data_IF_877905937210
#
_entry.id   IF_877905937210
#
_cell.length_a   1.000
_cell.length_b   1.000
_cell.length_c   1.000
_cell.angle_alpha   90.00
_cell.angle_beta   90.00
_cell.angle_gamma   90.00
#
_symmetry.space_group_name_H-M   'P 1'
#
loop_
_entity.id
_entity.type
_entity.pdbx_description
1 polymer ?
#
# COMPACT_ATOMS: atom_id res chain seq x y z
N UNK A 1 24.86 -2.99 -28.67
CA UNK A 1 24.67 -3.10 -27.27
C UNK A 1 24.50 -1.32 -26.89
N UNK A 2 23.63 -0.76 -26.96
CA UNK A 2 23.16 0.71 -26.59
C UNK A 2 23.40 1.08 -25.22
N UNK A 3 24.04 2.20 -25.13
CA UNK A 3 24.73 2.37 -23.68
C UNK A 3 23.34 3.61 -23.52
N UNK A 4 22.39 3.21 -23.32
CA UNK A 4 20.83 4.40 -23.00
C UNK A 4 19.96 3.61 -21.79
N UNK A 5 20.32 2.52 -21.63
CA UNK A 5 19.00 2.20 -20.51
C UNK A 5 19.29 1.83 -18.76
N UNK A 6 21.04 2.27 -18.62
CA UNK A 6 21.12 2.54 -17.16
C UNK A 6 20.48 3.90 -16.33
N UNK A 7 19.92 4.83 -17.25
CA UNK A 7 18.98 5.73 -16.73
C UNK A 7 17.51 5.74 -16.73
N UNK A 8 16.89 4.33 -17.31
CA UNK A 8 15.79 4.13 -17.45
C UNK A 8 15.65 2.87 -16.23
N UNK A 9 16.65 1.63 -16.17
CA UNK A 9 16.33 1.26 -15.06
C UNK A 9 16.77 1.46 -13.65
N UNK A 10 17.86 2.59 -13.34
CA UNK A 10 18.02 3.21 -12.16
C UNK A 10 16.75 4.29 -11.91
N UNK A 11 16.17 4.48 -12.74
CA UNK A 11 14.66 5.20 -12.94
C UNK A 11 13.46 4.17 -12.56
N UNK A 12 13.33 2.97 -12.92
CA UNK A 12 12.57 2.31 -12.46
C UNK A 12 12.99 1.39 -10.97
N UNK A 13 13.89 1.63 -10.42
CA UNK A 13 14.58 1.45 -9.66
C UNK A 13 14.23 2.00 -8.35
N UNK A 14 14.44 3.14 -8.74
CA UNK A 14 13.56 4.48 -7.62
C UNK A 14 12.71 4.49 -7.77
N UNK A 15 11.28 4.38 -8.69
CA UNK A 15 9.85 4.33 -9.24
C UNK A 15 9.35 2.84 -8.15
N UNK A 16 10.09 1.98 -8.33
CA UNK A 16 9.51 0.57 -7.40
C UNK A 16 10.22 0.42 -5.85
N UNK A 17 11.56 1.44 -5.84
CA UNK A 17 11.80 1.24 -4.32
C UNK A 17 10.46 2.85 -3.67
N UNK A 18 10.77 3.63 -4.32
CA UNK A 18 8.98 4.59 -3.60
C UNK A 18 7.90 3.82 -3.31
N UNK A 19 7.61 2.45 -3.89
CA UNK A 19 6.58 2.23 -3.71
C UNK A 19 6.60 1.36 -2.45
N UNK A 20 7.82 0.60 -2.69
CA UNK A 20 8.10 0.13 -1.05
C UNK A 20 8.11 0.41 -0.22
N UNK A 21 8.85 2.03 -0.14
CA UNK A 21 8.85 3.00 0.84
C UNK A 21 7.38 3.39 1.41
N UNK A 22 6.53 3.71 0.21
CA UNK A 22 5.23 3.97 0.66
C UNK A 22 4.42 2.83 1.41
N UNK A 23 4.68 1.66 1.00
CA UNK A 23 3.76 0.00 2.00
C UNK A 23 4.85 0.64 3.36
N UNK A 24 6.47 0.98 3.52
CA UNK A 24 6.68 0.70 4.99
C UNK A 24 6.32 1.89 5.61
N UNK A 25 6.30 3.14 5.12
CA UNK A 25 5.75 4.10 5.89
C UNK A 25 4.31 4.09 6.18
N UNK A 26 3.40 3.74 5.40
CA UNK A 26 2.02 3.17 5.61
C UNK A 26 1.53 2.15 7.07
N UNK A 27 2.46 0.98 6.69
CA UNK A 27 2.50 0.27 7.97
C UNK A 27 3.38 1.15 9.20
N UNK A 28 4.75 1.44 9.17
CA UNK A 28 5.12 2.12 10.50
C UNK A 28 4.04 3.56 11.02
N UNK A 29 3.49 4.12 9.87
CA UNK A 29 2.64 5.12 10.31
C UNK A 29 1.29 4.53 10.93
N UNK A 30 0.89 3.80 10.45
CA UNK A 30 -0.09 2.75 10.93
C UNK A 30 0.14 2.13 12.41
N UNK A 31 0.77 1.69 12.21
CA UNK A 31 1.51 1.15 13.77
C UNK A 31 1.55 2.14 14.53
N UNK A 32 2.63 3.04 14.79
CA UNK A 32 2.90 4.17 15.33
C UNK A 32 1.52 4.87 15.70
N UNK A 33 1.00 5.69 14.61
CA UNK A 33 -0.29 6.08 14.80
C UNK A 33 -1.41 5.30 15.96
N UNK A 34 -1.60 4.00 15.88
CA UNK A 34 -2.35 2.88 16.10
C UNK A 34 -1.78 3.32 17.95
N UNK A 35 -0.54 2.75 18.14
CA UNK A 35 -0.30 3.06 19.58
C UNK A 35 -0.31 4.43 20.40
N UNK A 36 0.34 4.99 19.26
CA UNK A 36 -0.16 6.71 20.27
C UNK A 36 -1.70 6.72 20.39
N UNK A 37 -3.04 6.51 19.42
CA UNK A 37 -4.27 6.95 20.10
C UNK A 37 -4.41 5.54 21.09
N UNK A 38 -3.99 4.17 21.14
CA UNK A 38 -4.25 3.03 22.17
C UNK A 38 -3.48 3.19 23.63
N UNK A 39 -2.64 4.19 23.53
CA UNK A 39 -1.98 4.61 25.06
C UNK A 39 -2.97 5.99 25.13
N UNK A 40 -3.75 6.37 24.40
CA UNK A 40 -4.66 7.42 25.10
C UNK A 40 -6.10 6.91 25.90
N UNK A 41 -6.65 5.79 24.93
CA UNK A 41 -7.84 4.88 25.27
C UNK A 41 -7.49 3.90 26.34
N UNK A 42 -6.06 3.52 26.58
CA UNK A 42 -5.74 2.61 27.97
C UNK A 42 -6.50 1.18 27.60
N UNK A 43 -6.76 0.67 26.40
CA UNK A 43 -6.93 -0.88 25.99
C UNK A 43 -5.84 -1.80 25.50
N UNK A 44 -4.90 -1.57 25.87
CA UNK A 44 -3.79 -2.85 24.93
C UNK A 44 -4.16 -3.97 24.66
N UNK A 45 -4.29 -4.24 23.64
CA UNK A 45 -3.51 -3.94 22.32
C UNK A 45 -4.76 -3.87 21.24
N UNK A 46 -6.06 -3.23 21.34
CA UNK A 46 -7.17 -3.40 20.23
C UNK A 46 -6.72 -2.13 19.11
N UNK A 47 -6.31 -1.19 18.93
CA UNK A 47 -5.50 -0.44 18.12
C UNK A 47 -4.72 -0.59 17.15
N UNK A 48 -3.84 -1.13 17.66
CA UNK A 48 -2.43 -2.39 16.70
C UNK A 48 -3.49 -2.95 15.79
N UNK A 49 -4.57 -4.04 16.59
CA UNK A 49 -5.29 -5.00 15.40
C UNK A 49 -6.24 -4.15 14.56
N UNK A 50 -6.97 -2.93 14.93
CA UNK A 50 -7.71 -2.19 13.94
C UNK A 50 -6.56 -1.07 13.12
N UNK A 51 -5.30 -0.86 13.19
CA UNK A 51 -4.43 -0.25 12.15
C UNK A 51 -4.09 -1.79 10.86
N UNK A 52 -3.99 -2.81 11.70
CA UNK A 52 -3.63 -3.79 10.96
C UNK A 52 -4.75 -4.31 9.86
N UNK A 53 -5.68 -4.47 10.81
CA UNK A 53 -6.79 -4.67 9.70
C UNK A 53 -7.54 -3.48 8.69
N UNK A 54 -6.48 -2.13 8.89
CA UNK A 54 -7.35 -1.25 8.29
C UNK A 54 -6.45 -1.59 7.08
N UNK A 55 -5.51 -1.60 7.08
CA UNK A 55 -4.05 -1.84 6.21
C UNK A 55 -4.47 -3.23 5.42
N UNK A 56 -5.18 -4.40 6.30
CA UNK A 56 -5.18 -5.32 5.60
C UNK A 56 -6.78 -5.05 4.69
N UNK A 57 -7.50 -4.56 4.96
CA UNK A 57 -9.03 -4.07 4.25
C UNK A 57 -8.59 -3.17 3.28
N UNK A 58 -7.89 -2.54 3.44
CA UNK A 58 -7.56 -1.14 2.54
C UNK A 58 -6.36 -1.90 1.08
N UNK A 59 -5.78 -2.89 1.57
CA UNK A 59 -4.90 -3.50 0.42
C UNK A 59 -5.96 -4.42 -0.54
N UNK A 60 -6.72 -5.11 0.47
CA UNK A 60 -7.75 -5.90 -0.28
C UNK A 60 -8.66 -5.58 -1.08
N UNK A 61 -9.52 -4.35 -0.39
CA UNK A 61 -10.63 -3.53 -1.08
C UNK A 61 -9.69 -2.99 -2.70
N UNK A 62 -8.56 -2.01 -2.58
CA UNK A 62 -7.63 -1.39 -3.74
C UNK A 62 -7.63 -2.75 -4.80
N UNK A 63 -7.38 -4.32 -4.66
CA UNK A 63 -7.07 -4.76 -5.66
C UNK A 63 -8.69 -5.53 -6.14
N UNK A 64 -9.63 -5.57 -5.08
CA UNK A 64 -10.57 -6.02 -5.87
C UNK A 64 -11.45 -4.46 -6.35
N UNK A 65 -11.33 -4.03 -6.40
CA UNK A 65 -11.18 -2.49 -7.30
C UNK A 65 -10.90 -2.20 -8.64
N UNK A 66 -9.32 -2.76 -8.37
CA UNK A 66 -8.58 -2.97 -9.76
C UNK A 66 -8.86 -3.76 -10.69
N UNK A 67 -9.39 -5.34 -10.18
CA UNK A 67 -9.99 -6.35 -10.69
C UNK A 67 -11.58 -6.06 -11.22
N UNK A 68 -12.26 -5.34 -10.72
CA UNK A 68 -13.63 -4.85 -11.21
C UNK A 68 -13.38 -3.77 -12.01
N UNK A 69 -12.61 -2.95 -11.94
CA UNK A 69 -12.40 -2.01 -12.99
C UNK A 69 -11.49 -2.76 -14.36
N UNK A 70 -10.82 -3.38 -14.39
CA UNK A 70 -10.59 -4.52 -15.70
C UNK A 70 -11.05 -5.06 -16.01
N UNK A 71 -12.35 -5.96 -15.26
CA UNK A 71 -13.14 -6.60 -15.84
C UNK A 71 -14.47 -5.91 -16.61
N UNK A 72 -14.53 -4.41 -15.79
CA UNK A 72 -15.74 -3.65 -16.67
C UNK A 72 -15.13 -3.26 -17.60
N UNK A 73 -13.81 -2.71 -17.89
CA UNK A 73 -13.13 -2.11 -19.09
C UNK A 73 -13.28 -3.90 -20.37
N UNK A 74 -13.38 -4.61 -19.86
CA UNK A 74 -13.56 -5.97 -20.98
C UNK A 74 -14.83 -6.33 -21.64
N UNK A 75 -15.86 -5.61 -20.19
CA UNK A 75 -17.32 -5.96 -20.73
C UNK A 75 -17.88 -4.49 -21.53
N UNK A 76 -17.05 -3.52 -21.87
CA UNK A 76 -17.63 -2.22 -22.47
C UNK A 76 -16.78 -2.29 -23.49
N UNK A 77 -15.99 -3.24 -24.24
CA UNK A 77 -15.41 -3.41 -25.37
C UNK A 77 -15.96 -4.23 -25.96
N UNK A 78 -17.10 -5.06 -25.43
CA UNK A 78 -17.75 -6.20 -26.43
C UNK A 78 -18.43 -5.80 -26.65
#
# INVERSE_FOLDING_TARGET
MNQNDSGNTFRALGLTSGMGFMLAACLVGGYYGGRYLDSKFGTEPWLLIASLLLCLAGGILEVCHMIKKAMKEAENEG
#
